data_IF_146291747070
#
_entry.id   IF_146291747070
#
_cell.length_a   1.000
_cell.length_b   1.000
_cell.length_c   1.000
_cell.angle_alpha   90.00
_cell.angle_beta   90.00
_cell.angle_gamma   90.00
#
_symmetry.space_group_name_H-M   'P 1'
#
loop_
_entity.id
_entity.type
_entity.pdbx_description
1 polymer ?
#
# COMPACT_ATOMS: atom_id res chain seq x y z
N UNK A 1 12.84 7.73 -12.87
CA UNK A 1 11.58 6.99 -12.95
C UNK A 1 11.87 6.13 -13.46
N UNK A 2 11.39 4.50 -12.45
CA UNK A 2 11.84 3.35 -12.87
C UNK A 2 10.79 2.74 -14.53
N UNK A 3 10.94 1.69 -14.65
CA UNK A 3 10.19 1.09 -15.62
C UNK A 3 8.49 0.74 -15.00
N UNK A 4 8.47 0.52 -14.01
CA UNK A 4 7.42 -0.30 -13.68
C UNK A 4 6.41 1.64 -13.32
N UNK A 5 7.06 1.83 -12.47
CA UNK A 5 6.19 3.48 -12.58
C UNK A 5 6.13 3.79 -13.94
N UNK A 6 6.63 4.04 -14.89
CA UNK A 6 6.45 4.24 -16.61
C UNK A 6 5.43 3.58 -17.17
N UNK A 7 5.17 2.41 -16.31
CA UNK A 7 3.97 0.99 -17.23
C UNK A 7 2.75 2.11 -16.50
N UNK A 8 2.77 2.26 -15.28
CA UNK A 8 1.58 3.11 -14.83
C UNK A 8 1.36 4.29 -15.45
N UNK A 9 2.20 4.97 -15.19
CA UNK A 9 1.89 6.70 -15.66
C UNK A 9 1.58 6.43 -16.71
N UNK A 10 1.74 5.57 -17.68
CA UNK A 10 1.39 5.43 -19.39
C UNK A 10 -0.11 5.04 -19.74
N UNK A 11 -1.03 4.61 -18.34
CA UNK A 11 -2.22 3.32 -18.77
C UNK A 11 -2.64 3.76 -17.48
N UNK A 12 -2.72 5.35 -16.55
CA UNK A 12 -3.41 5.41 -15.40
C UNK A 12 -4.98 5.40 -15.56
N UNK A 13 -5.35 5.90 -16.84
CA UNK A 13 -6.98 6.11 -16.81
C UNK A 13 -7.44 4.07 -16.75
N UNK A 14 -6.66 3.47 -17.23
CA UNK A 14 -7.02 1.76 -17.80
C UNK A 14 -6.96 1.16 -16.01
N UNK A 15 -5.65 1.52 -15.55
CA UNK A 15 -5.69 1.08 -14.38
C UNK A 15 -6.86 1.54 -13.01
N UNK A 16 -6.91 2.53 -13.41
CA UNK A 16 -8.47 3.75 -12.11
C UNK A 16 -9.41 3.13 -12.99
N UNK A 17 -10.01 2.56 -14.16
CA UNK A 17 -11.27 1.95 -14.35
C UNK A 17 -11.38 0.95 -13.72
N UNK A 18 -10.10 -0.35 -14.28
CA UNK A 18 -10.17 -2.05 -14.43
C UNK A 18 -10.48 -1.63 -12.37
N UNK A 19 -9.99 -0.76 -11.59
CA UNK A 19 -9.40 -1.40 -10.23
C UNK A 19 -10.65 0.03 -9.51
N UNK A 20 -11.79 0.43 -9.97
CA UNK A 20 -12.40 0.91 -9.64
C UNK A 20 -13.39 0.88 -8.77
N UNK A 21 -13.91 -0.72 -7.94
CA UNK A 21 -14.69 -1.35 -7.29
C UNK A 21 -13.41 -2.09 -6.13
N UNK A 22 -13.94 -1.63 -4.93
CA UNK A 22 -13.37 -1.87 -3.85
C UNK A 22 -13.94 -3.32 -3.76
N UNK A 23 -12.92 -4.52 -3.66
CA UNK A 23 -13.71 -5.72 -2.91
C UNK A 23 -13.45 -6.06 -1.75
N UNK A 24 -14.48 -7.11 -1.73
CA UNK A 24 -14.50 -7.77 -0.48
C UNK A 24 -14.15 -7.30 0.83
N UNK A 25 -13.08 -8.51 0.21
CA UNK A 25 -11.73 -8.44 1.11
C UNK A 25 -11.31 -7.03 1.77
N UNK A 26 -11.01 -6.38 1.06
CA UNK A 26 -10.41 -5.02 1.02
C UNK A 26 -11.28 -4.05 1.97
N UNK A 27 -12.80 -4.30 1.43
CA UNK A 27 -13.64 -3.58 2.36
C UNK A 27 -13.38 -4.07 3.95
N UNK A 28 -13.42 -5.39 3.98
CA UNK A 28 -13.69 -5.64 5.01
C UNK A 28 -12.51 -5.52 6.27
N UNK A 29 -11.06 -5.45 5.54
CA UNK A 29 -9.79 -5.00 6.16
C UNK A 29 -9.72 -3.36 6.87
N UNK A 30 -10.99 -2.65 5.47
CA UNK A 30 -11.15 -1.15 5.89
C UNK A 30 -11.65 -1.23 7.20
N UNK A 31 -13.03 -1.72 7.34
CA UNK A 31 -13.41 -1.84 8.25
C UNK A 31 -13.01 -2.46 9.72
N UNK A 32 -11.90 -3.44 9.57
CA UNK A 32 -11.76 -3.99 10.69
C UNK A 32 -10.75 -2.07 11.31
N UNK A 33 -10.20 -1.58 10.26
CA UNK A 33 -8.94 -0.42 10.36
C UNK A 33 -9.70 0.00 10.87
N UNK A 34 -10.63 0.77 10.93
CA UNK A 34 -11.73 2.56 11.73
C UNK A 34 -12.39 1.51 12.73
N UNK A 35 -12.69 0.30 13.28
CA UNK A 35 -13.30 -0.13 14.31
C UNK A 35 -12.07 0.12 15.50
N UNK A 36 -10.51 -0.63 14.94
CA UNK A 36 -9.58 -0.64 16.12
C UNK A 36 -8.93 0.77 15.95
N UNK A 37 -9.36 1.40 15.00
CA UNK A 37 -8.64 3.25 15.18
C UNK A 37 -9.46 4.26 15.93
N UNK A 38 -10.96 3.82 15.50
CA UNK A 38 -11.82 5.27 15.64
C UNK A 38 -12.13 6.34 14.34
N UNK A 39 -12.60 7.08 14.53
CA UNK A 39 -13.54 7.87 13.71
C UNK A 39 -11.82 9.34 13.79
N UNK A 40 -11.77 9.80 12.60
CA UNK A 40 -10.69 10.77 12.87
C UNK A 40 -9.56 10.67 12.97
N UNK A 41 -8.64 9.31 12.84
CA UNK A 41 -7.44 8.71 12.57
C UNK A 41 -6.92 8.85 11.37
N UNK A 42 -5.91 9.12 11.66
CA UNK A 42 -4.54 9.47 10.64
C UNK A 42 -3.93 7.94 9.83
N UNK A 43 -4.14 8.37 8.63
CA UNK A 43 -3.89 7.40 7.44
C UNK A 43 -2.66 7.54 6.67
N UNK A 44 -1.35 7.14 6.64
CA UNK A 44 -0.82 7.35 5.74
C UNK A 44 -0.84 6.00 4.47
N UNK A 45 -1.53 6.18 2.86
CA UNK A 45 -1.95 5.74 2.18
C UNK A 45 -0.38 5.10 1.08
N UNK A 46 0.17 4.42 0.97
CA UNK A 46 1.42 4.60 0.19
C UNK A 46 0.93 3.53 -1.27
N UNK A 47 0.69 4.11 -2.28
CA UNK A 47 0.51 3.78 -3.68
C UNK A 47 -1.27 3.83 -3.75
N UNK A 48 -1.41 4.83 -3.35
CA UNK A 48 -3.16 5.26 -4.05
C UNK A 48 -3.69 5.00 -5.12
N UNK A 49 -2.95 4.63 -6.30
CA UNK A 49 -3.32 4.49 -7.55
C UNK A 49 -4.71 5.19 -7.87
N UNK A 50 -5.89 4.74 -8.41
CA UNK A 50 -6.90 4.90 -8.71
C UNK A 50 -7.50 5.80 -7.43
N UNK A 51 -7.09 5.83 -6.11
CA UNK A 51 -7.69 6.51 -4.63
C UNK A 51 -9.21 5.93 -4.32
N UNK A 52 -9.51 4.56 -4.58
CA UNK A 52 -10.57 4.09 -4.39
C UNK A 52 -10.69 3.89 -2.68
N UNK A 53 -9.17 2.88 -2.16
CA UNK A 53 -9.22 2.55 -1.07
C UNK A 53 -8.94 3.39 -0.02
N UNK A 54 -9.28 4.78 -0.42
CA UNK A 54 -8.53 6.21 0.49
C UNK A 54 -9.83 6.73 0.12
N UNK A 55 -10.84 6.74 -0.40
CA UNK A 55 -12.07 7.27 -0.57
C UNK A 55 -13.11 6.87 0.21
N UNK A 56 -13.15 4.89 0.32
CA UNK A 56 -13.72 4.28 0.99
C UNK A 56 -13.26 4.81 2.58
N UNK A 57 -11.63 5.09 2.92
CA UNK A 57 -11.56 5.13 4.35
C UNK A 57 -12.08 6.58 5.11
N UNK A 58 -12.10 7.29 3.94
CA UNK A 58 -13.08 8.67 3.94
C UNK A 58 -13.85 8.62 4.56
N UNK A 59 -14.93 7.83 3.78
CA UNK A 59 -16.39 7.53 3.90
C UNK A 59 -16.36 6.86 5.41
N UNK A 60 -15.91 6.27 6.21
CA UNK A 60 -15.50 5.61 7.16
C UNK A 60 -15.58 6.68 8.17
N UNK A 61 -14.59 7.60 7.77
CA UNK A 61 -14.10 8.40 8.79
C UNK A 61 -12.80 8.95 9.17
N UNK A 62 -12.05 7.91 8.38
CA UNK A 62 -10.67 8.49 8.53
C UNK A 62 -10.04 9.50 7.47
N UNK A 63 -8.95 10.19 8.42
CA UNK A 63 -8.40 11.03 7.45
C UNK A 63 -7.33 10.46 6.59
N UNK A 64 -7.01 10.82 4.98
CA UNK A 64 -6.47 9.85 4.63
C UNK A 64 -4.95 11.00 4.13
N UNK A 65 -3.61 10.68 4.04
CA UNK A 65 -2.93 11.29 3.21
C UNK A 65 -2.61 10.82 2.10
N UNK A 66 -2.99 10.51 0.85
CA UNK A 66 -2.99 9.85 -0.25
C UNK A 66 -1.57 10.31 -0.90
N UNK A 67 -0.75 9.03 -1.44
CA UNK A 67 0.24 9.18 -1.96
C UNK A 67 0.78 7.92 -3.08
N UNK A 68 1.12 8.47 -3.75
CA UNK A 68 2.04 7.47 -5.06
C UNK A 68 3.11 7.86 -5.66
N UNK A 69 3.98 6.79 -5.94
CA UNK A 69 4.81 7.27 -6.77
C UNK A 69 5.03 7.42 -8.13
N UNK A 70 3.69 6.99 -8.59
CA UNK A 70 3.16 7.65 -10.14
C UNK A 70 3.04 8.49 -10.40
N UNK A 71 3.32 9.66 -10.86
CA UNK A 71 2.74 11.38 -10.93
C UNK A 71 1.52 11.05 -11.38
N UNK A 72 1.34 10.10 -12.80
CA UNK A 72 0.06 10.49 -13.23
C UNK A 72 -1.18 10.08 -12.32
N UNK A 73 -0.95 9.21 -11.52
CA UNK A 73 -2.13 8.85 -10.11
C UNK A 73 -2.59 9.98 -9.41
N UNK A 74 -1.18 10.73 -9.00
CA UNK A 74 -1.35 11.81 -7.98
C UNK A 74 -2.14 13.10 -9.37
N UNK A 75 -1.45 13.45 -10.33
CA UNK A 75 -2.43 14.08 -11.04
C UNK A 75 -4.00 14.14 -11.27
N UNK A 76 -4.30 12.91 -11.85
CA UNK A 76 -5.81 12.83 -11.81
C UNK A 76 -6.62 12.44 -10.23
N UNK A 77 -5.57 12.25 -9.05
CA UNK A 77 -6.25 12.36 -7.77
C UNK A 77 -6.32 13.89 -7.24
N UNK A 78 -5.43 14.98 -7.85
CA UNK A 78 -5.71 16.35 -7.67
C UNK A 78 -6.84 17.16 -8.60
N UNK A 79 -6.92 16.55 -9.93
CA UNK A 79 -7.83 16.70 -10.82
C UNK A 79 -9.75 16.65 -9.88
N UNK A 80 -9.85 15.61 -9.34
CA UNK A 80 -11.00 14.95 -8.87
C UNK A 80 -10.65 15.72 -7.21
N UNK A 81 -9.92 16.85 -6.91
CA UNK A 81 -9.79 17.53 -5.87
C UNK A 81 -9.62 16.92 -4.76
N UNK A 82 -8.68 15.98 -4.78
CA UNK A 82 -8.22 15.58 -3.68
C UNK A 82 -6.79 15.71 -3.15
N UNK A 83 -6.30 16.20 -2.20
CA UNK A 83 -4.69 16.61 -1.82
C UNK A 83 -4.04 14.98 -1.89
N UNK A 84 -3.00 14.97 -3.00
CA UNK A 84 -2.27 13.86 -2.99
C UNK A 84 -1.07 14.31 -3.26
N UNK A 85 0.33 13.42 -2.54
CA UNK A 85 1.77 13.74 -2.91
C UNK A 85 2.53 12.94 -3.93
N UNK A 86 3.07 13.36 -4.68
CA UNK A 86 3.93 12.01 -5.49
C UNK A 86 5.31 12.35 -4.27
N UNK A 87 5.16 10.84 -3.92
CA UNK A 87 5.57 10.11 -2.99
C UNK A 87 6.57 8.75 -3.16
N UNK A 88 7.85 8.51 -3.06
CA UNK A 88 8.30 7.10 -3.00
C UNK A 88 9.32 6.59 -1.55
N UNK A 89 8.44 5.70 -0.94
CA UNK A 89 8.51 5.78 0.57
C UNK A 89 10.22 5.43 0.46
N UNK A 90 10.85 5.10 -0.36
CA UNK A 90 12.47 4.50 0.33
C UNK A 90 13.32 5.56 0.30
N UNK A 91 13.04 7.01 -0.12
CA UNK A 91 13.66 8.26 -0.22
C UNK A 91 13.19 9.26 0.21
N UNK A 92 11.88 9.76 -0.53
CA UNK A 92 11.37 10.62 0.30
C UNK A 92 10.45 11.57 1.90
N UNK A 93 10.88 12.55 2.57
CA UNK A 93 10.08 12.22 3.40
C UNK A 93 8.42 11.89 3.89
N UNK A 94 8.38 11.40 4.74
CA UNK A 94 6.85 10.32 4.88
C UNK A 94 6.59 11.33 6.29
N UNK A 95 7.11 12.53 7.23
CA UNK A 95 6.46 13.16 8.11
C UNK A 95 5.45 13.52 7.37
N UNK A 96 4.66 14.51 8.51
CA UNK A 96 3.69 15.32 8.54
C UNK A 96 3.65 16.41 9.34
N UNK A 97 3.01 17.34 9.27
CA UNK A 97 3.05 19.11 9.75
C UNK A 97 2.09 18.61 11.31
N UNK A 98 0.83 17.89 11.15
CA UNK A 98 -0.23 17.26 12.14
C UNK A 98 0.59 16.10 13.11
N UNK A 99 1.94 15.56 12.82
CA UNK A 99 2.34 14.88 13.47
C UNK A 99 2.12 13.01 12.78
N UNK A 100 2.45 12.08 14.15
CA UNK A 100 2.96 10.91 13.46
C UNK A 100 1.67 9.99 13.06
N UNK A 101 1.30 9.28 12.17
CA UNK A 101 0.43 8.55 11.84
C UNK A 101 -0.47 7.50 12.81
N UNK A 102 -1.62 7.17 12.89
CA UNK A 102 -2.29 6.47 13.71
C UNK A 102 -1.99 4.92 12.63
N UNK A 103 -2.35 4.89 11.48
CA UNK A 103 -1.86 3.93 10.73
C UNK A 103 -0.95 3.72 9.26
N UNK A 104 -0.53 2.79 8.61
CA UNK A 104 0.00 2.80 7.27
C UNK A 104 -0.87 1.89 6.28
N UNK A 105 -1.52 2.35 5.32
CA UNK A 105 -2.07 1.11 4.53
C UNK A 105 -1.28 1.32 3.28
N UNK A 106 -0.84 0.19 2.59
CA UNK A 106 0.21 -0.45 1.66
C UNK A 106 -0.56 -1.56 1.21
N UNK A 107 -1.97 -1.21 0.34
CA UNK A 107 -2.68 -2.66 -0.38
C UNK A 107 -2.10 -2.42 -1.96
N UNK A 108 -1.35 -3.84 -2.23
CA UNK A 108 -0.88 -3.93 -3.33
C UNK A 108 0.00 -2.94 -4.15
N UNK A 109 0.99 -2.39 -3.28
CA UNK A 109 2.21 -1.03 -3.78
C UNK A 109 3.52 -1.38 -3.33
N UNK A 110 3.81 -2.18 -2.35
CA UNK A 110 5.39 -2.70 -1.95
C UNK A 110 5.64 -3.84 -2.52
N UNK A 111 4.55 -4.58 -3.16
CA UNK A 111 5.31 -5.67 -4.26
C UNK A 111 5.97 -5.03 -5.22
N UNK A 112 6.16 -4.14 -5.83
CA UNK A 112 7.39 -3.49 -6.81
C UNK A 112 8.23 -3.06 -5.83
N UNK A 113 8.62 -2.88 -4.65
CA UNK A 113 9.68 -2.76 -3.98
C UNK A 113 10.53 -3.68 -3.93
N UNK A 114 12.10 -3.73 -4.67
CA UNK A 114 12.96 -4.67 -4.82
C UNK A 114 13.16 -5.50 -2.79
N UNK A 115 13.58 -6.45 -3.38
CA UNK A 115 13.80 -7.52 -1.68
C UNK A 115 14.15 -6.83 -1.15
N UNK A 116 15.87 -6.62 -1.20
CA UNK A 116 16.44 -5.89 -0.47
C UNK A 116 16.23 -4.34 0.39
N UNK A 117 15.39 -3.68 -0.35
CA UNK A 117 14.97 -2.63 0.29
C UNK A 117 13.59 -2.57 0.75
N UNK A 118 12.57 -3.48 0.85
CA UNK A 118 11.45 -3.70 1.81
C UNK A 118 11.83 -3.07 3.12
N UNK A 119 12.63 -3.73 3.72
CA UNK A 119 12.99 -3.40 5.40
C UNK A 119 13.10 -2.10 5.84
N UNK A 120 14.05 -1.74 4.90
CA UNK A 120 14.08 -0.18 4.59
C UNK A 120 13.06 0.73 4.96
N UNK A 121 11.83 0.02 3.62
CA UNK A 121 10.95 1.31 3.34
C UNK A 121 9.86 0.92 4.90
N UNK A 122 9.76 -0.44 5.20
CA UNK A 122 9.14 -0.96 6.01
C UNK A 122 9.45 -0.02 8.04
N UNK A 123 10.83 0.03 8.43
CA UNK A 123 11.22 0.87 8.74
C UNK A 123 11.19 2.64 8.95
N UNK A 124 10.79 2.93 7.65
CA UNK A 124 10.15 4.56 7.52
C UNK A 124 9.78 4.73 7.88
N UNK A 125 8.55 3.95 7.32
CA UNK A 125 7.21 3.77 7.70
C UNK A 125 6.40 3.60 9.36
N UNK A 126 7.29 2.95 9.73
CA UNK A 126 7.70 3.00 11.08
C UNK A 126 7.58 3.43 12.55
N UNK A 127 8.94 4.85 11.73
CA UNK A 127 9.02 6.03 12.22
C UNK A 127 8.28 7.08 12.19
N UNK A 128 7.43 7.07 11.73
CA UNK A 128 6.13 7.98 11.11
C UNK A 128 5.39 7.65 11.82
N UNK A 129 4.79 6.61 12.42
CA UNK A 129 3.70 5.79 12.65
C UNK A 129 4.10 5.60 14.41
N UNK A 130 2.47 6.16 15.06
CA UNK A 130 3.12 6.40 16.63
C UNK A 130 3.22 4.74 17.21
N UNK A 131 3.81 4.45 18.62
CA UNK A 131 3.70 3.69 19.35
C UNK A 131 2.35 3.05 18.98
N UNK A 132 2.18 1.67 19.01
CA UNK A 132 0.79 1.26 18.58
C UNK A 132 -0.40 1.29 17.30
N UNK A 133 0.10 2.09 16.33
CA UNK A 133 -0.29 2.72 15.80
C UNK A 133 -0.40 0.88 14.71
N UNK A 134 -0.97 1.08 13.00
CA UNK A 134 -1.09 -0.55 12.49
C UNK A 134 -0.50 -0.05 11.35
N UNK A 135 0.14 -1.45 10.86
CA UNK A 135 0.11 -1.45 9.59
C UNK A 135 -0.89 -2.69 8.85
N UNK A 136 -1.10 -2.14 7.67
CA UNK A 136 -2.02 -3.22 7.13
C UNK A 136 -1.09 -3.03 5.32
N UNK A 137 -0.62 -4.55 4.81
CA UNK A 137 0.40 -4.48 4.14
C UNK A 137 -0.58 -5.69 3.26
N UNK A 138 -0.63 -5.55 1.22
CA UNK A 138 -1.01 -7.07 0.96
C UNK A 138 0.53 -7.07 -0.32
N UNK A 139 0.98 -8.32 -0.13
CA UNK A 139 2.02 -8.20 -1.57
C UNK A 139 1.80 -9.84 -2.00
N UNK A 140 2.24 -9.88 -3.21
CA UNK A 140 1.90 -11.85 -3.82
C UNK A 140 2.61 -12.34 -3.12
N UNK A 141 2.11 -13.74 -3.24
CA UNK A 141 2.86 -14.73 -2.11
C UNK A 141 3.64 -15.34 -3.85
N UNK A 142 4.65 -16.21 -3.20
CA UNK A 142 5.22 -16.79 -4.22
C UNK A 142 6.96 -16.28 -4.08
N UNK A 143 7.57 -16.56 -4.77
CA UNK A 143 9.59 -17.02 -4.91
C UNK A 143 10.08 -15.88 -6.16
N UNK A 144 11.20 -15.49 -5.62
CA UNK A 144 11.73 -14.13 -6.16
C UNK A 144 11.12 -13.17 -6.79
N UNK A 145 11.69 -12.52 -8.20
CA UNK A 145 10.52 -11.62 -8.43
C UNK A 145 10.92 -11.19 -10.01
N UNK A 146 10.34 -10.68 -10.74
CA UNK A 146 10.05 -10.40 -12.26
C UNK A 146 9.21 -9.44 -12.85
N UNK A 147 9.21 -9.81 -14.66
CA UNK A 147 8.42 -8.79 -14.90
C UNK A 147 7.01 -9.49 -15.00
N UNK A 148 5.92 -9.16 -15.84
CA UNK A 148 4.67 -9.52 -15.67
C UNK A 148 3.41 -8.68 -16.25
N UNK A 149 2.83 -9.06 -17.37
CA UNK A 149 2.10 -7.76 -17.77
C UNK A 149 0.65 -8.34 -17.27
N UNK A 150 0.74 -9.46 -16.41
CA UNK A 150 -0.59 -10.04 -15.24
C UNK A 150 -1.18 -8.69 -14.42
N UNK A 151 -2.21 -8.46 -14.94
CA UNK A 151 -2.95 -7.40 -13.65
C UNK A 151 -4.06 -6.61 -14.45
N UNK A 152 -4.11 -5.34 -14.16
CA UNK A 152 -5.32 -4.48 -14.69
C UNK A 152 -4.90 -3.46 -15.53
N UNK A 153 -3.42 -3.50 -16.18
CA UNK A 153 -2.65 -2.98 -17.38
C UNK A 153 -1.88 -3.90 -18.36
N UNK A 154 -2.02 -3.14 -19.50
CA UNK A 154 -1.38 -4.22 -20.46
C UNK A 154 0.49 -4.06 -20.32
N UNK A 155 1.02 -3.21 -20.08
CA UNK A 155 2.09 -3.12 -20.01
C UNK A 155 3.16 -3.85 -19.09
N UNK A 156 4.33 -4.21 -18.60
CA UNK A 156 4.63 -5.44 -17.91
C UNK A 156 4.86 -3.78 -16.92
N UNK A 157 5.04 -4.97 -15.20
CA UNK A 157 5.34 -4.36 -14.35
C UNK A 157 6.40 -5.31 -13.94
N UNK A 158 7.36 -5.13 -12.87
CA UNK A 158 8.04 -5.77 -11.92
C UNK A 158 7.13 -5.97 -10.81
N UNK A 159 7.26 -7.35 -10.42
CA UNK A 159 6.95 -8.01 -9.11
C UNK A 159 7.72 -8.42 -8.05
N UNK A 160 7.94 -8.13 -7.10
CA UNK A 160 8.79 -8.75 -5.93
C UNK A 160 7.56 -9.93 -5.03
N UNK A 161 8.01 -11.43 -5.06
CA UNK A 161 7.08 -12.46 -4.38
C UNK A 161 7.34 -12.94 -3.34
N UNK A 162 6.93 -13.01 -2.24
CA UNK A 162 7.19 -13.48 -0.80
C UNK A 162 6.99 -14.49 -0.17
N UNK A 163 7.77 -15.17 0.74
CA UNK A 163 6.75 -16.47 1.35
C UNK A 163 6.50 -15.75 2.31
N UNK A 164 5.35 -16.27 3.01
CA UNK A 164 4.93 -15.44 4.78
C UNK A 164 6.19 -15.70 5.48
N UNK A 165 7.21 -16.73 5.95
CA UNK A 165 8.34 -17.03 7.12
C UNK A 165 9.13 -15.20 6.60
N UNK A 166 9.80 -15.51 5.39
CA UNK A 166 10.61 -14.08 4.96
C UNK A 166 9.51 -13.30 5.23
N UNK A 167 8.37 -12.45 4.51
CA UNK A 167 7.60 -11.46 4.71
C UNK A 167 7.77 -11.07 6.10
N UNK A 168 6.95 -12.47 7.02
CA UNK A 168 7.57 -12.03 8.51
C UNK A 168 8.21 -11.28 9.34
N UNK A 169 9.78 -12.03 9.30
CA UNK A 169 11.13 -11.41 9.40
C UNK A 169 11.62 -10.49 9.23
N UNK A 170 11.01 -9.80 7.82
CA UNK A 170 11.20 -8.65 7.55
C UNK A 170 10.42 -7.95 8.14
N UNK A 171 9.05 -7.49 8.32
CA UNK A 171 8.13 -6.73 8.87
C UNK A 171 8.76 -6.66 10.28
N UNK A 172 8.75 -7.96 11.06
CA UNK A 172 9.39 -7.98 12.70
C UNK A 172 10.81 -7.11 12.86
N UNK A 173 11.80 -7.24 11.50
CA UNK A 173 13.25 -6.58 11.50
C UNK A 173 12.76 -4.86 11.22
N UNK A 174 11.88 -4.48 11.05
CA UNK A 174 11.38 -3.23 10.50
C UNK A 174 11.13 -2.50 11.59
N UNK A 175 10.68 -3.15 13.08
CA UNK A 175 9.93 -2.67 13.68
C UNK A 175 8.47 -2.76 14.07
N UNK A 176 8.02 -3.47 13.37
CA UNK A 176 6.51 -4.08 13.46
C UNK A 176 6.33 -5.29 14.41
N UNK A 177 5.28 -5.23 15.56
CA UNK A 177 5.43 -6.26 16.26
C UNK A 177 3.47 -7.31 15.88
N UNK A 178 3.73 -8.16 16.48
CA UNK A 178 2.18 -9.00 16.15
C UNK A 178 1.74 -9.11 14.84
N UNK A 179 3.21 -9.59 14.15
CA UNK A 179 2.52 -9.81 12.40
C UNK A 179 1.80 -11.34 12.39
N UNK A 180 0.43 -10.84 11.99
CA UNK A 180 -0.42 -11.73 11.49
C UNK A 180 -0.78 -11.52 9.71
N UNK A 181 -0.24 -12.81 9.48
CA UNK A 181 -0.57 -12.97 7.82
C UNK A 181 -1.90 -14.14 7.47
N UNK A 182 -2.61 -13.22 6.79
CA UNK A 182 -3.71 -13.89 6.01
C UNK A 182 -3.59 -14.30 4.72
N UNK A 183 -3.63 -16.06 4.12
CA UNK A 183 -3.57 -16.15 2.73
C UNK A 183 -5.01 -15.77 2.00
N UNK A 184 -5.08 -15.01 1.29
CA UNK A 184 -5.80 -14.80 0.05
C UNK A 184 -6.06 -15.10 -1.56
N UNK A 185 -6.56 -15.90 -2.11
CA UNK A 185 -6.59 -16.46 -2.96
C UNK A 185 -6.96 -15.12 -4.29
N UNK A 186 -6.13 -14.97 -5.06
CA UNK A 186 -6.55 -13.43 -6.11
C UNK A 186 -6.90 -14.49 -7.17
N UNK A 187 -6.78 -13.72 -8.58
CA UNK A 187 -7.82 -14.25 -9.59
C UNK A 187 -6.71 -14.78 -10.70
N UNK A 188 -6.70 -16.05 -11.12
CA UNK A 188 -5.94 -16.40 -12.01
C UNK A 188 -4.44 -17.33 -11.40
N UNK A 189 -4.99 -18.14 -10.46
CA UNK A 189 -3.89 -19.21 -9.48
C UNK A 189 -2.86 -18.24 -8.64
N UNK A 190 -3.24 -17.12 -8.65
CA UNK A 190 -2.32 -16.29 -7.67
C UNK A 190 -2.95 -16.11 -6.26
N UNK A 191 -1.94 -16.07 -5.22
CA UNK A 191 -1.76 -15.83 -3.78
C UNK A 191 -1.37 -14.60 -3.37
N UNK A 192 -2.01 -13.82 -2.24
CA UNK A 192 -1.76 -12.82 -1.56
C UNK A 192 -1.64 -12.90 -0.19
N UNK A 193 -0.57 -12.82 0.19
CA UNK A 193 -0.05 -12.65 2.00
C UNK A 193 -0.82 -10.74 2.40
N UNK A 194 -2.35 -11.06 3.03
CA UNK A 194 -2.38 -9.79 3.73
C UNK A 194 -1.61 -9.81 4.75
N UNK A 195 -1.25 -8.73 5.61
CA UNK A 195 -0.25 -8.70 6.67
C UNK A 195 -0.78 -7.89 7.91
N UNK A 196 -1.08 -7.59 8.82
CA UNK A 196 -1.70 -7.04 9.85
C UNK A 196 -0.24 -6.90 11.02
N UNK A 197 0.15 -5.70 10.88
CA UNK A 197 1.25 -5.45 12.45
C UNK A 197 1.16 -4.19 13.16
N UNK A 198 1.17 -4.44 14.31
CA UNK A 198 1.10 -3.15 15.50
C UNK A 198 2.75 -2.35 14.92
N UNK A 199 2.90 -1.05 15.54
CA UNK A 199 3.81 -0.20 15.26
C UNK A 199 5.16 -0.67 17.20
N UNK A 200 5.72 -1.07 17.41
CA UNK A 200 7.26 -1.15 18.47
C UNK A 200 6.64 0.13 19.29
#
# INVERSE_FOLDING_TARGET
>A
MNDTVRAYDAEVEAYAAATAAVPDSVRALLHDLVTRLGRDARVLEIGSGGGRDAALMEELGLRVRRTDITPGFVTRLREQGHDADVLDPLVDDLTSADGAYDAVWANASLLHVARADLETVLRRLAAVTRPGGLLRLAVKEGDGDGWSTHGSISSPRHFTYWRQDALVDVVEAAGWDGVAVRHEPGTRDESWLLVAADRR
#
